data_IF_263150973179
#
_entry.id   IF_263150973179
#
_cell.length_a   1.000
_cell.length_b   1.000
_cell.length_c   1.000
_cell.angle_alpha   90.00
_cell.angle_beta   90.00
_cell.angle_gamma   90.00
#
_symmetry.space_group_name_H-M   'P 1'
#
loop_
_entity.id
_entity.type
_entity.pdbx_description
1 polymer ?
#
# COMPACT_ATOMS: atom_id res chain seq x y z
N UNK A 1 3.13 2.94 -15.69
CA UNK A 1 2.39 3.18 -14.33
C UNK A 1 0.94 3.84 -15.05
N UNK A 2 0.70 4.55 -16.02
CA UNK A 2 -0.58 5.46 -16.01
C UNK A 2 -1.58 4.51 -15.81
N UNK A 3 -1.58 3.36 -16.54
CA UNK A 3 -2.87 2.18 -16.17
C UNK A 3 -3.31 2.17 -15.08
N UNK A 4 -1.75 2.35 -13.98
CA UNK A 4 -2.56 1.64 -12.54
C UNK A 4 -2.87 3.34 -11.66
N UNK A 5 -2.92 4.22 -12.11
CA UNK A 5 -3.13 5.30 -11.54
C UNK A 5 -4.31 6.00 -12.16
N UNK A 6 -4.29 6.27 -13.67
CA UNK A 6 -5.84 6.74 -14.16
C UNK A 6 -6.80 5.66 -14.57
N UNK A 7 -6.08 4.54 -14.69
CA UNK A 7 -7.10 3.29 -16.15
C UNK A 7 -6.63 3.27 -16.91
N UNK A 8 -6.10 4.21 -17.63
CA UNK A 8 -5.89 4.69 -18.83
C UNK A 8 -4.27 4.71 -19.01
N UNK A 9 -3.70 4.01 -20.06
CA UNK A 9 -2.16 4.20 -20.39
C UNK A 9 -1.74 5.48 -20.68
N UNK A 10 -2.68 6.43 -21.81
CA UNK A 10 -2.09 7.62 -22.25
C UNK A 10 -3.06 8.69 -21.30
N UNK A 11 -3.32 9.08 -20.38
CA UNK A 11 -3.79 10.07 -19.58
C UNK A 11 -4.05 11.17 -20.07
N UNK A 12 -5.19 11.59 -20.55
CA UNK A 12 -5.42 13.34 -20.81
C UNK A 12 -4.76 13.79 -19.46
N UNK A 13 -4.92 15.40 -20.02
CA UNK A 13 -4.05 16.31 -18.48
C UNK A 13 -4.96 16.72 -17.86
N UNK A 14 -6.22 16.39 -18.10
CA UNK A 14 -7.47 16.68 -17.17
C UNK A 14 -8.21 15.48 -16.26
N UNK A 15 -7.45 14.98 -16.61
CA UNK A 15 -7.69 12.81 -15.81
C UNK A 15 -6.94 12.95 -14.69
N UNK A 16 -8.18 12.50 -13.79
CA UNK A 16 -7.27 12.45 -11.96
C UNK A 16 -6.78 10.87 -12.12
N UNK A 17 -6.04 11.11 -11.04
CA UNK A 17 -5.27 9.52 -10.81
C UNK A 17 -6.08 8.93 -9.32
N UNK A 18 -7.54 8.32 -9.74
CA UNK A 18 -8.24 7.81 -8.73
C UNK A 18 -8.09 6.30 -8.51
N UNK A 19 -7.35 5.98 -9.15
CA UNK A 19 -7.40 4.26 -9.11
C UNK A 19 -6.52 3.39 -8.17
N UNK A 20 -5.53 3.86 -7.85
CA UNK A 20 -4.42 3.00 -6.90
C UNK A 20 -3.90 4.52 -6.09
N UNK A 21 -3.54 4.45 -5.22
CA UNK A 21 -2.94 5.37 -4.34
C UNK A 21 -1.33 4.74 -4.41
N UNK A 22 -0.48 5.98 -3.63
CA UNK A 22 0.95 6.36 -4.13
C UNK A 22 1.52 5.41 -3.52
N UNK A 23 1.36 4.57 -2.23
CA UNK A 23 2.11 3.52 -1.55
C UNK A 23 1.94 2.26 -2.22
N UNK A 24 0.99 2.02 -2.62
CA UNK A 24 0.88 0.90 -3.69
C UNK A 24 1.46 1.06 -4.62
N UNK A 25 1.81 2.02 -5.39
CA UNK A 25 2.20 2.42 -6.72
C UNK A 25 4.17 2.49 -6.46
N UNK A 26 4.30 3.08 -5.12
CA UNK A 26 6.04 3.00 -5.23
C UNK A 26 6.48 1.48 -4.34
N UNK A 27 5.79 1.13 -3.94
CA UNK A 27 5.33 -0.55 -3.58
C UNK A 27 5.77 -1.02 -5.15
N UNK A 28 4.66 -1.37 -6.38
CA UNK A 28 4.93 -1.53 -7.28
C UNK A 28 5.92 -1.27 -8.43
N UNK A 29 6.65 -0.15 -8.05
CA UNK A 29 7.67 0.53 -8.02
C UNK A 29 9.34 -0.31 -7.82
N UNK A 30 8.72 -0.56 -6.36
CA UNK A 30 9.72 -1.00 -5.75
C UNK A 30 10.32 -2.66 -6.10
N UNK A 31 8.94 -2.79 -6.09
CA UNK A 31 8.99 -4.79 -6.92
C UNK A 31 9.67 -5.34 -8.12
N UNK A 32 8.91 -4.31 -8.71
CA UNK A 32 9.62 -4.36 -10.12
C UNK A 32 11.32 -4.05 -10.28
N UNK A 33 11.43 -3.13 -9.56
CA UNK A 33 12.81 -2.59 -9.36
C UNK A 33 13.97 -3.79 -9.33
N UNK A 34 13.49 -4.61 -7.82
CA UNK A 34 14.43 -5.66 -7.25
C UNK A 34 14.98 -6.55 -8.28
N UNK A 35 13.95 -6.51 -9.44
CA UNK A 35 14.58 -7.61 -11.00
C UNK A 35 15.39 -6.78 -11.65
N UNK A 36 15.51 -5.66 -11.66
CA UNK A 36 16.28 -4.91 -12.87
C UNK A 36 17.86 -4.56 -12.67
N UNK A 37 18.69 -5.40 -13.53
CA UNK A 37 19.81 -5.84 -13.32
C UNK A 37 21.04 -4.73 -13.10
N UNK A 38 20.93 -3.68 -13.26
CA UNK A 38 21.21 -1.85 -13.13
C UNK A 38 20.60 -1.30 -12.14
N UNK A 39 20.17 -1.89 -10.74
CA UNK A 39 19.22 -1.22 -9.60
C UNK A 39 19.57 -0.01 -9.28
N UNK A 40 20.71 0.59 -9.21
CA UNK A 40 21.49 2.03 -8.57
C UNK A 40 21.50 2.43 -9.97
N UNK A 41 21.73 2.21 -10.55
CA UNK A 41 21.78 3.06 -11.97
C UNK A 41 20.48 3.90 -12.06
N UNK A 42 20.27 5.61 -12.33
CA UNK A 42 19.55 6.45 -12.72
C UNK A 42 19.17 5.79 -14.15
N UNK A 43 18.25 6.48 -14.43
CA UNK A 43 17.61 5.99 -16.22
C UNK A 43 17.97 7.15 -17.07
N UNK A 44 18.87 7.20 -18.27
CA UNK A 44 19.03 8.15 -19.15
C UNK A 44 17.99 7.56 -19.75
N UNK A 45 17.14 8.39 -20.70
CA UNK A 45 16.28 8.70 -21.05
C UNK A 45 16.68 8.88 -23.01
N UNK A 46 17.90 9.55 -22.99
CA UNK A 46 18.51 9.42 -24.28
C UNK A 46 18.91 8.55 -24.67
N UNK A 47 19.97 7.52 -23.76
CA UNK A 47 20.70 6.66 -24.23
C UNK A 47 20.01 5.20 -24.00
N UNK A 48 18.77 5.50 -23.07
CA UNK A 48 18.08 4.12 -22.71
C UNK A 48 18.60 3.66 -22.05
N UNK A 49 19.51 3.71 -20.77
CA UNK A 49 20.32 3.13 -20.22
C UNK A 49 20.24 3.02 -18.36
N UNK A 50 20.12 2.31 -17.56
CA UNK A 50 20.11 2.21 -16.55
C UNK A 50 18.68 1.52 -15.54
N UNK A 51 18.27 1.86 -14.52
CA UNK A 51 16.93 1.05 -14.26
C UNK A 51 16.07 2.13 -14.55
N UNK A 52 14.80 1.70 -15.59
CA UNK A 52 13.44 2.39 -15.92
C UNK A 52 12.57 2.53 -14.86
N UNK A 53 12.82 2.07 -13.87
CA UNK A 53 12.17 2.32 -12.49
C UNK A 53 12.48 3.97 -11.95
N UNK A 54 13.76 4.18 -12.17
CA UNK A 54 14.21 5.53 -11.43
C UNK A 54 14.09 6.43 -12.35
N UNK A 55 13.87 6.12 -13.50
CA UNK A 55 12.95 7.58 -14.24
C UNK A 55 12.10 8.84 -13.48
N UNK A 56 12.45 9.77 -14.19
CA UNK A 56 12.06 11.34 -13.70
C UNK A 56 10.60 10.72 -13.60
N UNK A 57 10.12 10.43 -15.51
CA UNK A 57 8.71 10.66 -15.26
C UNK A 57 8.21 9.35 -14.15
N UNK A 58 8.66 8.12 -13.98
CA UNK A 58 7.24 7.60 -13.06
C UNK A 58 7.96 8.57 -11.35
N UNK A 59 9.28 8.82 -11.39
CA UNK A 59 9.09 9.66 -10.07
C UNK A 59 7.94 11.01 -9.78
N UNK A 60 7.98 11.69 -10.93
CA UNK A 60 6.75 12.70 -11.48
C UNK A 60 5.17 12.39 -11.08
N UNK A 61 4.96 10.88 -11.67
CA UNK A 61 3.80 10.69 -12.23
C UNK A 61 3.77 10.31 -10.08
N UNK A 62 4.22 9.95 -9.86
CA UNK A 62 3.93 9.26 -8.36
C UNK A 62 3.83 10.54 -7.37
N UNK A 63 4.40 11.92 -7.26
CA UNK A 63 4.62 12.95 -6.75
C UNK A 63 2.99 13.52 -7.31
N UNK A 64 2.93 13.01 -8.40
CA UNK A 64 1.60 13.72 -9.13
C UNK A 64 0.72 13.18 -8.09
N UNK A 65 0.33 12.18 -7.96
CA UNK A 65 -0.71 11.14 -6.89
C UNK A 65 -0.29 11.71 -5.88
N UNK A 66 0.15 12.00 -4.82
CA UNK A 66 0.26 12.20 -3.26
C UNK A 66 -0.41 13.48 -3.72
N UNK A 67 -0.05 14.42 -4.11
CA UNK A 67 -0.89 15.60 -4.41
C UNK A 67 -1.97 15.68 -5.00
N UNK A 68 -2.67 14.85 -5.08
CA UNK A 68 -4.14 14.81 -5.68
C UNK A 68 -5.09 13.95 -4.24
N UNK A 69 -4.12 13.02 -3.77
CA UNK A 69 -4.54 12.07 -2.58
C UNK A 69 -4.56 13.19 -1.28
N UNK A 70 -3.24 14.57 -1.24
CA UNK A 70 -3.64 15.35 0.04
C UNK A 70 -4.58 16.37 -0.56
N UNK A 71 -5.51 16.37 -1.62
CA UNK A 71 -6.27 17.55 -1.85
C UNK A 71 -7.65 16.67 -1.79
N UNK A 72 -7.68 15.46 -1.71
CA UNK A 72 -9.01 14.68 -1.41
C UNK A 72 -9.49 14.53 -3.04
N UNK A 73 -8.53 14.99 -3.79
CA UNK A 73 -9.17 14.59 -5.01
C UNK A 73 -8.39 13.47 -5.85
N UNK A 74 -7.66 12.23 -5.14
CA UNK A 74 -7.26 11.34 -5.88
C UNK A 74 -7.81 9.79 -5.36
N UNK A 75 -7.60 8.89 -5.17
CA UNK A 75 -7.97 7.68 -4.62
C UNK A 75 -8.18 7.95 -3.03
N UNK A 76 -9.05 7.58 -2.56
CA UNK A 76 -9.66 7.25 -1.09
C UNK A 76 -8.49 5.85 0.01
N UNK A 77 -8.77 6.75 0.88
CA UNK A 77 -7.93 5.87 1.96
C UNK A 77 -8.58 4.82 2.42
N UNK A 78 -8.78 3.64 2.20
CA UNK A 78 -8.90 2.16 2.76
C UNK A 78 -8.00 2.10 4.56
N UNK A 79 -7.39 2.78 4.61
CA UNK A 79 -7.00 2.82 5.86
C UNK A 79 -7.51 2.71 7.21
N UNK A 80 -8.02 2.03 7.88
CA UNK A 80 -9.41 2.23 9.22
C UNK A 80 -8.45 3.24 10.20
N UNK A 81 -9.67 3.72 10.56
CA UNK A 81 -9.09 4.64 11.67
C UNK A 81 -8.59 4.18 12.86
N UNK A 82 -7.83 4.72 13.48
CA UNK A 82 -7.32 4.71 15.32
C UNK A 82 -8.80 3.76 15.95
N UNK A 83 -8.17 2.53 16.48
CA UNK A 83 -9.54 2.33 17.67
C UNK A 83 -9.39 3.01 18.75
N UNK A 84 -10.78 2.98 19.18
CA UNK A 84 -11.00 4.20 20.59
C UNK A 84 -10.70 3.18 21.81
N UNK A 85 -10.40 3.97 22.75
CA UNK A 85 -10.92 2.91 24.07
C UNK A 85 -11.55 2.15 24.58
N UNK A 86 -12.88 3.02 24.52
CA UNK A 86 -14.18 2.12 23.99
C UNK A 86 -14.22 0.92 23.31
N UNK A 87 -13.85 1.09 22.39
CA UNK A 87 -13.82 0.23 20.74
C UNK A 87 -13.00 -1.06 21.42
N UNK A 88 -11.52 -0.52 22.41
CA UNK A 88 -10.32 -1.57 22.85
C UNK A 88 -11.02 -2.15 23.48
N UNK A 89 -11.93 -1.71 24.69
CA UNK A 89 -11.87 -2.30 25.62
C UNK A 89 -13.25 -3.24 25.57
N UNK A 90 -14.31 -3.13 24.64
CA UNK A 90 -15.16 -4.07 24.20
C UNK A 90 -14.99 -5.43 23.45
N UNK A 91 -13.53 -4.85 22.54
CA UNK A 91 -13.03 -6.03 22.21
C UNK A 91 -12.48 -7.14 23.10
N UNK A 92 -11.03 -6.67 24.02
CA UNK A 92 -10.86 -7.67 25.39
C UNK A 92 -12.31 -7.68 25.97
N UNK A 93 -12.99 -7.54 26.61
CA UNK A 93 -13.95 -8.23 26.99
C UNK A 93 -14.94 -9.23 26.46
N UNK A 94 -14.64 -9.08 25.02
CA UNK A 94 -15.45 -10.23 23.93
C UNK A 94 -14.70 -11.17 23.80
N UNK A 95 -13.07 -10.87 23.52
CA UNK A 95 -12.22 -12.06 23.41
C UNK A 95 -11.31 -12.87 24.82
N UNK A 96 -11.39 -12.06 26.26
CA UNK A 96 -11.36 -12.84 27.62
C UNK A 96 -11.89 -14.19 27.84
N UNK A 97 -13.19 -14.34 27.85
CA UNK A 97 -14.00 -15.42 27.93
C UNK A 97 -13.74 -16.92 26.93
N UNK A 98 -13.78 -16.14 25.95
CA UNK A 98 -13.16 -16.92 24.40
C UNK A 98 -11.64 -17.89 25.09
N UNK A 99 -10.11 -17.12 25.38
CA UNK A 99 -9.09 -17.35 25.61
C UNK A 99 -9.17 -18.39 27.49
N UNK A 100 -10.31 -18.16 27.88
CA UNK A 100 -10.55 -19.28 29.14
C UNK A 100 -11.27 -20.60 28.66
N UNK A 101 -11.97 -20.44 28.11
CA UNK A 101 -12.62 -21.87 27.32
C UNK A 101 -11.85 -22.69 26.78
N UNK A 102 -10.57 -21.79 25.99
CA UNK A 102 -9.77 -23.17 25.38
C UNK A 102 -8.55 -23.44 26.16
N UNK A 103 -7.93 -22.66 27.11
CA UNK A 103 -7.16 -23.03 28.42
C UNK A 103 -7.82 -24.27 29.05
N UNK A 104 -9.17 -24.31 29.20
CA UNK A 104 -9.94 -25.30 30.20
C UNK A 104 -9.48 -26.52 29.22
N UNK A 105 -9.44 -26.89 27.88
CA UNK A 105 -9.55 -27.92 26.68
C UNK A 105 -7.79 -28.57 27.72
N UNK A 106 -6.83 -27.99 27.80
CA UNK A 106 -5.41 -28.98 27.87
C UNK A 106 -5.64 -29.32 29.34
N UNK A 107 -6.40 -28.48 29.89
CA UNK A 107 -6.11 -29.31 31.71
C UNK A 107 -7.12 -30.02 31.93
N UNK A 108 -8.07 -30.87 30.97
CA UNK A 108 -8.73 -32.35 31.21
C UNK A 108 -7.63 -33.62 31.34
N UNK A 109 -6.68 -33.17 31.23
CA UNK A 109 -5.74 -34.58 31.08
C UNK A 109 -4.90 -35.06 32.17
N UNK A 110 -4.91 -34.89 33.72
CA UNK A 110 -4.48 -34.76 34.79
C UNK A 110 -5.27 -35.38 35.97
N UNK A 111 -5.92 -36.29 35.68
CA UNK A 111 -6.67 -37.05 37.43
C UNK A 111 -6.50 -38.80 37.50
N UNK A 112 -5.47 -38.78 38.29
CA UNK A 112 -5.43 -40.27 38.81
C UNK A 112 -4.89 -41.58 37.96
#
# INVERSE_FOLDING_TARGET
MHQQAYGDPEPSEVMRPVHRRSNTLEFSKKATSSFMPRINSTWDPVTERGNPTRSDAVNKLIKKVKKFEVRREGSESKAHRALEFEEFMSLLLLVRPHWRRDNTAYMGGAVR
#
